data_IF_755902994945
#
_entry.id   IF_755902994945
#
_cell.length_a   1.000
_cell.length_b   1.000
_cell.length_c   1.000
_cell.angle_alpha   90.00
_cell.angle_beta   90.00
_cell.angle_gamma   90.00
#
_symmetry.space_group_name_H-M   'P 1'
#
loop_
_entity.id
_entity.type
_entity.pdbx_description
1 polymer ?
#
# COMPACT_ATOMS: atom_id res chain seq x y z
N UNK A 1 -10.21 19.50 2.32
CA UNK A 1 -9.08 19.16 2.34
C UNK A 1 -8.50 18.21 1.24
N UNK A 2 -7.20 18.89 1.30
CA UNK A 2 -6.26 18.30 0.18
C UNK A 2 -5.87 16.81 1.08
N UNK A 3 -6.21 15.86 0.28
CA UNK A 3 -5.49 14.15 0.48
C UNK A 3 -3.55 14.72 0.62
N UNK A 4 -3.54 14.46 1.76
CA UNK A 4 -2.38 14.57 2.07
C UNK A 4 -1.71 13.22 1.87
N UNK A 5 -0.21 13.63 0.44
CA UNK A 5 0.27 12.99 0.01
C UNK A 5 0.89 11.77 0.58
N UNK A 6 0.96 10.41 0.39
CA UNK A 6 1.80 9.18 1.02
C UNK A 6 2.84 9.60 0.55
N UNK A 7 3.45 8.95 1.98
CA UNK A 7 4.94 8.85 1.47
C UNK A 7 5.22 7.98 0.69
N UNK A 8 6.41 7.87 -0.43
CA UNK A 8 6.95 6.70 -1.03
C UNK A 8 6.67 5.39 -0.80
N UNK A 9 7.02 4.91 1.07
CA UNK A 9 7.05 4.03 1.21
C UNK A 9 5.76 3.32 1.52
N UNK A 10 4.49 4.16 1.76
CA UNK A 10 3.56 4.19 2.25
C UNK A 10 2.76 3.59 0.95
N UNK A 11 3.03 3.95 -0.72
CA UNK A 11 2.97 3.89 -1.96
C UNK A 11 3.56 2.53 -2.32
N UNK A 12 4.76 2.38 -2.40
CA UNK A 12 5.45 0.83 -2.26
C UNK A 12 4.55 0.33 -2.01
N UNK A 13 4.85 0.19 -0.74
CA UNK A 13 3.78 -1.30 0.17
C UNK A 13 2.35 -1.40 -0.72
N UNK A 14 1.93 -0.44 -0.61
CA UNK A 14 0.58 -0.59 -1.10
C UNK A 14 0.77 -1.14 -2.74
N UNK A 15 1.41 -0.84 -3.54
CA UNK A 15 1.87 -1.72 -4.82
C UNK A 15 2.18 -3.24 -4.55
N UNK A 16 2.94 -3.83 -3.63
CA UNK A 16 3.12 -5.16 -3.39
C UNK A 16 1.61 -5.47 -2.74
N UNK A 17 1.19 -5.03 -1.73
CA UNK A 17 -0.35 -5.71 -1.20
C UNK A 17 -1.32 -6.06 -2.39
N UNK A 18 -1.40 -4.77 -3.44
CA UNK A 18 -2.41 -5.23 -4.59
C UNK A 18 -1.74 -6.15 -5.74
N UNK A 19 -0.65 -6.34 -5.48
CA UNK A 19 0.27 -6.86 -6.52
C UNK A 19 -0.05 -8.50 -6.02
N UNK A 20 0.50 -8.96 -4.78
CA UNK A 20 -0.31 -10.17 -4.11
C UNK A 20 -1.78 -10.54 -4.24
N UNK A 21 -2.81 -9.72 -4.06
CA UNK A 21 -4.53 -9.79 -4.00
C UNK A 21 -4.27 -10.26 -5.42
N UNK A 22 -3.71 -9.60 -6.66
CA UNK A 22 -4.43 -9.83 -7.97
C UNK A 22 -3.62 -11.12 -8.04
N UNK A 23 -2.74 -11.45 -8.40
CA UNK A 23 -1.99 -12.80 -8.26
C UNK A 23 -2.95 -13.97 -7.55
N UNK A 24 -2.86 -14.14 -6.39
CA UNK A 24 -3.98 -14.67 -5.60
C UNK A 24 -5.38 -14.80 -6.30
N UNK A 25 -5.97 -13.86 -6.86
CA UNK A 25 -7.19 -13.86 -7.41
C UNK A 25 -7.06 -14.95 -8.93
N UNK A 26 -5.84 -13.84 -9.66
CA UNK A 26 -5.56 -14.90 -10.85
C UNK A 26 -5.06 -16.27 -10.94
N UNK A 27 -4.30 -16.61 -10.09
CA UNK A 27 -4.26 -18.43 -9.74
C UNK A 27 -5.17 -18.89 -9.45
N UNK A 28 -6.45 -18.51 -8.48
CA UNK A 28 -7.82 -19.14 -8.60
C UNK A 28 -8.54 -19.54 -9.30
N UNK A 29 -8.16 -18.83 -11.08
CA UNK A 29 -8.98 -19.06 -12.28
C UNK A 29 -10.24 -18.68 -12.05
N UNK A 30 -10.66 -18.16 -11.23
CA UNK A 30 -12.10 -17.48 -11.04
C UNK A 30 -12.24 -15.65 -11.55
N UNK A 31 -13.34 -15.12 -12.23
CA UNK A 31 -13.12 -14.05 -12.85
C UNK A 31 -13.58 -13.23 -11.98
N UNK A 32 -12.89 -11.92 -12.09
CA UNK A 32 -13.13 -10.59 -10.94
C UNK A 32 -14.59 -10.46 -10.72
N UNK A 33 -15.80 -10.42 -11.58
CA UNK A 33 -16.86 -10.50 -11.02
C UNK A 33 -17.31 -11.82 -10.22
N UNK A 34 -17.15 -12.96 -10.51
CA UNK A 34 -17.23 -13.77 -9.33
C UNK A 34 -16.61 -13.68 -8.05
N UNK A 35 -15.21 -13.49 -8.05
CA UNK A 35 -14.90 -12.89 -6.49
C UNK A 35 -15.55 -11.91 -5.83
N UNK A 36 -15.74 -10.84 -6.91
CA UNK A 36 -16.36 -9.50 -6.30
C UNK A 36 -17.51 -9.99 -5.78
N UNK A 37 -18.37 -10.36 -6.11
CA UNK A 37 -19.97 -11.21 -5.95
C UNK A 37 -19.82 -11.92 -4.03
N UNK A 38 -19.08 -12.75 -4.68
CA UNK A 38 -18.80 -13.80 -3.20
C UNK A 38 -18.65 -12.78 -1.86
N UNK A 39 -17.45 -11.99 -2.55
CA UNK A 39 -16.22 -11.23 -1.01
C UNK A 39 -17.48 -10.40 -1.24
N UNK A 40 -18.81 -9.96 -1.69
CA UNK A 40 -19.59 -8.91 -1.39
C UNK A 40 -19.46 -6.93 -1.34
N UNK A 41 -18.52 -7.16 -2.61
CA UNK A 41 -17.88 -5.66 -2.56
C UNK A 41 -17.83 -5.52 -4.03
N UNK A 42 -17.80 -4.02 -5.17
CA UNK A 42 -18.27 -4.08 -6.25
C UNK A 42 -16.70 -4.65 -7.37
N UNK A 43 -17.69 -5.11 -8.55
CA UNK A 43 -16.60 -5.65 -9.87
C UNK A 43 -15.28 -4.20 -9.53
N UNK A 44 -16.23 -3.60 -9.93
CA UNK A 44 -15.10 -2.13 -10.23
C UNK A 44 -13.98 -2.01 -9.20
N UNK A 45 -14.54 -2.10 -8.21
CA UNK A 45 -13.47 -2.05 -6.77
C UNK A 45 -12.52 -3.04 -7.68
N UNK A 46 -12.62 -4.12 -7.60
CA UNK A 46 -11.79 -5.25 -7.89
C UNK A 46 -10.84 -5.07 -8.99
N UNK A 47 -11.64 -4.47 -10.15
CA UNK A 47 -11.03 -3.95 -11.24
C UNK A 47 -9.82 -2.67 -11.13
N UNK A 48 -10.48 -1.96 -10.23
CA UNK A 48 -9.83 -0.90 -9.94
C UNK A 48 -8.25 -1.14 -9.20
N UNK A 49 -8.44 -1.90 -8.48
CA UNK A 49 -7.04 -2.32 -7.63
C UNK A 49 -6.65 -3.48 -8.90
N UNK A 50 -6.75 -4.49 -9.33
CA UNK A 50 -5.80 -4.84 -10.27
C UNK A 50 -5.19 -4.16 -11.39
N UNK A 51 -5.83 -2.91 -11.58
CA UNK A 51 -5.32 -2.35 -12.94
C UNK A 51 -4.46 -0.88 -11.84
N UNK A 52 -4.76 -1.22 -10.51
CA UNK A 52 -3.67 -0.30 -10.23
C UNK A 52 -4.01 1.12 -10.02
N UNK A 53 -4.94 1.56 -10.36
CA UNK A 53 -5.81 2.48 -10.01
C UNK A 53 -6.45 2.93 -8.35
N UNK A 54 -6.40 1.78 -7.52
CA UNK A 54 -6.78 1.92 -6.19
C UNK A 54 -5.34 1.04 -5.63
N UNK A 55 -4.02 1.89 -5.05
CA UNK A 55 -2.95 1.40 -4.66
C UNK A 55 -2.92 1.59 -2.58
N UNK A 56 -3.83 2.16 -2.37
CA UNK A 56 -4.15 1.96 -0.75
C UNK A 56 -6.11 2.16 -0.93
N UNK A 57 -6.02 0.92 -0.99
CA UNK A 57 -7.47 0.10 -1.11
C UNK A 57 -8.08 0.01 0.35
N UNK A 58 -9.52 0.11 1.05
CA UNK A 58 -9.58 0.48 2.55
C UNK A 58 -9.65 -0.94 2.86
N UNK A 59 -8.87 -0.95 4.44
CA UNK A 59 -9.47 -2.08 5.05
C UNK A 59 -9.70 -3.46 4.63
N UNK A 60 -11.38 -3.05 4.85
CA UNK A 60 -13.01 -3.67 4.70
C UNK A 60 -12.55 -4.41 3.00
N UNK A 61 -12.26 -3.93 2.09
CA UNK A 61 -11.72 -4.22 0.98
C UNK A 61 -10.85 -5.38 0.78
N UNK A 62 -9.86 -5.11 1.16
CA UNK A 62 -8.66 -5.68 1.58
C UNK A 62 -9.00 -7.42 2.27
N UNK A 63 -9.70 -6.93 3.30
CA UNK A 63 -10.11 -7.83 4.16
C UNK A 63 -10.97 -8.85 3.67
N UNK A 64 -12.11 -8.94 3.13
CA UNK A 64 -13.12 -9.16 1.96
C UNK A 64 -12.16 -10.04 0.73
N UNK A 65 -11.40 -9.55 0.56
CA UNK A 65 -10.80 -10.24 -0.57
C UNK A 65 -9.90 -11.16 0.18
N UNK A 66 -9.25 -11.29 0.72
CA UNK A 66 -8.44 -12.01 1.66
C UNK A 66 -9.42 -13.10 1.87
N UNK A 67 -10.25 -12.99 3.05
CA UNK A 67 -11.23 -14.18 3.07
C UNK A 67 -11.56 -14.83 2.05
N UNK A 68 -12.26 -14.60 0.84
CA UNK A 68 -12.75 -15.22 0.08
C UNK A 68 -11.88 -15.99 -1.22
N UNK A 69 -10.30 -15.06 -1.12
CA UNK A 69 -9.48 -15.56 -1.54
C UNK A 69 -8.26 -16.76 -1.14
N UNK A 70 -9.22 -16.91 0.51
CA UNK A 70 -8.10 -18.23 1.65
C UNK A 70 -6.91 -17.46 1.45
N UNK A 71 -6.54 -16.16 1.83
CA UNK A 71 -5.36 -15.37 2.44
C UNK A 71 -5.14 -15.02 4.05
N UNK A 72 -4.38 -15.42 4.81
CA UNK A 72 -4.27 -14.77 5.66
C UNK A 72 -3.77 -13.45 5.79
N UNK A 73 -4.37 -12.45 6.37
CA UNK A 73 -4.05 -10.91 6.65
C UNK A 73 -2.74 -10.47 7.15
N UNK A 74 -2.34 -11.46 8.44
CA UNK A 74 -1.04 -11.47 8.39
C UNK A 74 -0.24 -11.90 7.21
N UNK A 75 0.13 -12.66 6.40
CA UNK A 75 0.45 -12.79 5.23
C UNK A 75 0.95 -11.79 4.50
N UNK A 76 -0.14 -11.10 4.05
CA UNK A 76 -0.62 -10.30 3.41
C UNK A 76 0.04 -8.75 3.88
N UNK A 77 0.42 -8.47 4.81
CA UNK A 77 0.93 -7.40 5.83
C UNK A 77 2.21 -7.83 5.96
N UNK A 78 3.08 -8.93 5.98
CA UNK A 78 4.40 -9.37 5.64
C UNK A 78 4.92 -9.69 4.19
N UNK A 79 4.09 -9.73 3.37
CA UNK A 79 4.64 -9.55 2.21
C UNK A 79 4.75 -8.08 1.37
N UNK A 80 3.68 -7.07 2.29
CA UNK A 80 3.68 -5.71 1.59
C UNK A 80 4.94 -5.03 2.57
N UNK A 81 5.67 -5.72 3.39
CA UNK A 81 6.23 -4.81 3.90
C UNK A 81 7.78 -5.77 3.41
N UNK A 82 8.00 -6.63 2.70
CA UNK A 82 8.83 -7.12 1.61
C UNK A 82 9.61 -6.41 0.99
N UNK A 83 11.17 -5.94 1.21
CA UNK A 83 11.66 -4.77 -0.10
C UNK A 83 12.01 -5.90 -1.69
N UNK A 84 11.46 -5.24 -2.47
CA UNK A 84 11.86 -5.92 -3.73
C UNK A 84 13.35 -5.98 -4.14
N UNK A 85 13.95 -7.60 -4.44
CA UNK A 85 15.71 -7.06 -4.70
C UNK A 85 16.00 -6.13 -5.28
N UNK A 86 17.33 -4.96 -5.28
CA UNK A 86 17.19 -4.51 -6.26
C UNK A 86 16.88 -2.86 -5.88
N UNK A 87 15.85 -2.58 -4.67
CA UNK A 87 15.00 -1.28 -4.19
C UNK A 87 16.05 -0.79 -3.80
N UNK A 88 16.67 0.40 -3.81
CA UNK A 88 17.51 1.27 -3.38
C UNK A 88 16.32 1.76 -1.71
N UNK A 89 16.70 1.73 -0.73
CA UNK A 89 16.00 2.31 0.40
C UNK A 89 16.00 3.28 -0.10
N UNK A 90 15.06 4.68 0.10
CA UNK A 90 15.33 6.09 -0.22
C UNK A 90 15.74 6.39 1.04
N UNK A 91 17.11 7.32 1.12
CA UNK A 91 17.50 7.82 2.26
C UNK A 91 16.34 8.36 3.04
N UNK A 92 17.05 7.93 4.68
CA UNK A 92 15.97 8.03 5.96
C UNK A 92 15.52 10.06 5.52
N UNK A 93 14.32 10.78 5.99
CA UNK A 93 14.43 12.30 5.47
C UNK A 93 15.54 12.88 6.22
N UNK A 94 15.97 13.52 5.40
CA UNK A 94 17.41 13.92 6.13
C UNK A 94 16.59 15.42 7.04
N UNK A 95 17.14 14.99 8.26
CA UNK A 95 15.74 16.20 8.94
C UNK A 95 17.14 17.54 8.96
N UNK A 96 16.33 18.55 8.17
CA UNK A 96 17.22 20.00 7.95
C UNK A 96 17.67 20.41 9.09
N UNK A 97 19.05 20.80 9.84
CA UNK A 97 19.43 21.51 10.85
C UNK A 97 18.46 22.73 10.44
N UNK A 98 17.68 22.78 11.82
CA UNK A 98 16.96 24.22 11.67
C UNK A 98 18.15 25.47 11.84
N UNK A 99 18.00 25.89 10.82
CA UNK A 99 19.42 27.08 10.26
C UNK A 99 18.62 28.52 11.16
N UNK A 100 17.85 28.56 11.72
CA UNK A 100 17.14 29.62 12.83
C UNK A 100 17.82 29.73 14.01
N UNK A 101 18.66 28.58 14.38
CA UNK A 101 19.63 29.04 15.72
C UNK A 101 20.27 29.93 15.63
N UNK A 102 20.27 31.14 15.45
CA UNK A 102 21.30 32.45 15.70
C UNK A 102 21.98 32.67 16.57
N UNK A 103 23.71 32.11 17.08
CA UNK A 103 24.05 32.27 18.10
C UNK A 103 23.84 33.91 18.55
N UNK A 104 22.92 34.35 19.52
CA UNK A 104 23.00 35.14 20.22
C UNK A 104 24.67 35.68 20.96
N UNK A 105 25.75 36.45 20.45
CA UNK A 105 26.70 36.29 20.45
C UNK A 105 26.82 37.44 21.70
N UNK A 106 27.39 37.40 23.28
CA UNK A 106 27.35 38.13 24.46
C UNK A 106 28.41 39.24 23.95
N UNK A 107 28.11 40.40 24.11
CA UNK A 107 28.85 41.14 23.76
C UNK A 107 29.77 41.06 25.02
N UNK A 108 31.29 42.02 24.80
CA UNK A 108 32.30 42.59 25.74
C UNK A 108 33.19 42.94 24.92
#
# INVERSE_FOLDING_TARGET
>A
MPRRRLDADSQRRGQRLVSRLTHARRSSGRSAEAVARSAGISVETVRSIEKGRTITPEFFTVAALATELGLSLDELYHHSQQPVPGERPDPPPQTVPDMSRTPRRAAR
#
